data_IF_508173108261
#
_entry.id   IF_508173108261
#
_cell.length_a   1.000
_cell.length_b   1.000
_cell.length_c   1.000
_cell.angle_alpha   90.00
_cell.angle_beta   90.00
_cell.angle_gamma   90.00
#
_symmetry.space_group_name_H-M   'P 1'
#
loop_
_entity.id
_entity.type
_entity.pdbx_description
1 polymer ?
#
# COMPACT_ATOMS: atom_id res chain seq x y z
N UNK A 1 9.68 -9.94 -5.39
CA UNK A 1 8.66 -9.14 -6.89
C UNK A 1 8.13 -8.27 -6.76
N UNK A 2 7.59 -7.89 -5.44
CA UNK A 2 6.51 -6.62 -5.34
C UNK A 2 7.54 -5.53 -5.21
N UNK A 3 9.09 -5.97 -4.42
CA UNK A 3 10.19 -5.04 -4.00
C UNK A 3 10.95 -4.22 -5.22
N UNK A 4 11.06 -5.50 -6.01
CA UNK A 4 11.87 -5.21 -6.91
C UNK A 4 10.86 -4.21 -7.99
N UNK A 5 9.27 -4.43 -8.59
CA UNK A 5 8.59 -3.62 -8.95
C UNK A 5 8.85 -1.86 -8.17
N UNK A 6 8.82 -1.67 -6.85
CA UNK A 6 8.56 -0.34 -6.16
C UNK A 6 10.08 -0.01 -6.74
N UNK A 7 11.11 -0.63 -6.78
CA UNK A 7 12.69 0.02 -7.07
C UNK A 7 12.60 0.48 -7.88
N UNK A 8 12.04 -0.23 -9.24
CA UNK A 8 12.32 0.10 -10.34
C UNK A 8 10.87 1.76 -10.27
N UNK A 9 10.00 1.73 -9.83
CA UNK A 9 9.16 2.93 -10.57
C UNK A 9 9.54 3.87 -9.84
N UNK A 10 10.71 4.05 -8.90
CA UNK A 10 11.60 5.24 -8.04
C UNK A 10 12.75 5.55 -8.58
N UNK A 11 13.36 4.09 -9.24
CA UNK A 11 14.40 4.63 -10.57
C UNK A 11 13.64 5.47 -11.94
N UNK A 12 12.36 5.02 -11.72
CA UNK A 12 12.02 5.82 -12.97
C UNK A 12 11.27 7.58 -12.52
N UNK A 13 11.77 8.04 -11.44
CA UNK A 13 11.38 9.20 -10.83
C UNK A 13 10.19 9.32 -10.09
N UNK A 14 9.41 8.16 -9.61
CA UNK A 14 8.57 8.27 -8.73
C UNK A 14 8.96 9.08 -7.22
N UNK A 15 8.64 10.21 -7.21
CA UNK A 15 8.67 10.45 -5.01
C UNK A 15 7.87 10.06 -4.31
N UNK A 16 6.95 9.40 -4.82
CA UNK A 16 5.64 8.20 -3.54
C UNK A 16 5.29 7.66 -4.71
N UNK A 17 5.06 6.66 -3.86
CA UNK A 17 4.08 5.09 -4.00
C UNK A 17 2.96 5.18 -3.31
N UNK A 18 1.70 5.11 -3.97
CA UNK A 18 0.46 4.64 -3.35
C UNK A 18 -0.12 3.58 -3.46
N UNK A 19 -0.53 2.89 -2.29
CA UNK A 19 -0.74 1.89 -2.50
C UNK A 19 -2.17 1.45 -1.83
N UNK A 20 -3.35 0.54 -2.12
CA UNK A 20 -4.57 0.29 -1.25
C UNK A 20 -4.69 -1.30 -1.05
N UNK A 21 -5.50 -1.99 -0.07
CA UNK A 21 -5.53 -3.00 -0.11
C UNK A 21 -7.09 -3.29 0.90
N UNK A 22 -7.61 -4.48 1.16
CA UNK A 22 -8.82 -4.81 1.12
C UNK A 22 -8.27 -4.57 3.04
N UNK A 23 -9.16 -3.79 4.17
CA UNK A 23 -8.93 -4.07 5.49
C UNK A 23 -8.88 -5.48 6.18
N UNK A 24 -9.43 -6.34 5.21
CA UNK A 24 -9.43 -7.51 6.11
C UNK A 24 -8.87 -8.72 5.21
N UNK A 25 -7.71 -7.94 4.51
CA UNK A 25 -6.40 -8.79 3.64
C UNK A 25 -5.79 -8.70 4.71
N UNK A 26 -4.95 -8.78 5.45
CA UNK A 26 -4.10 -8.60 6.78
C UNK A 26 -2.49 -9.19 6.15
N UNK A 27 -2.56 -10.09 5.01
CA UNK A 27 -1.71 -10.61 4.77
C UNK A 27 -1.05 -9.60 3.86
N UNK A 28 -1.72 -8.73 3.44
CA UNK A 28 -0.97 -8.06 2.48
C UNK A 28 -0.59 -6.29 3.13
N UNK A 29 -1.47 -6.28 4.40
CA UNK A 29 -0.95 -5.21 5.01
C UNK A 29 0.04 -5.42 5.58
N UNK A 30 0.63 -6.74 5.93
CA UNK A 30 2.17 -6.96 6.44
C UNK A 30 2.67 -6.86 5.55
N UNK A 31 2.74 -7.33 4.19
CA UNK A 31 3.72 -7.43 3.42
C UNK A 31 4.10 -5.88 3.17
N UNK A 32 3.33 -4.90 3.11
CA UNK A 32 3.46 -3.78 3.07
C UNK A 32 4.06 -2.62 4.01
N UNK A 33 3.58 -3.49 5.20
CA UNK A 33 4.43 -2.71 6.64
C UNK A 33 5.79 -3.13 6.49
N UNK A 34 6.36 -4.25 5.93
CA UNK A 34 7.36 -5.02 6.00
C UNK A 34 8.50 -3.96 4.82
N UNK A 35 7.63 -3.72 3.81
CA UNK A 35 8.51 -2.94 3.05
C UNK A 35 8.55 -1.47 3.18
N UNK A 36 8.27 -1.25 4.47
CA UNK A 36 8.14 0.52 4.67
C UNK A 36 7.52 1.53 4.02
N UNK A 37 6.16 0.88 3.66
CA UNK A 37 5.02 1.78 3.78
C UNK A 37 4.14 1.98 4.86
N UNK A 38 3.62 3.12 4.91
CA UNK A 38 2.65 3.78 5.97
C UNK A 38 1.50 3.78 5.66
N UNK A 39 0.27 3.49 6.77
CA UNK A 39 -1.02 3.54 6.63
C UNK A 39 -0.78 4.99 7.24
N UNK A 40 -1.53 5.42 5.74
CA UNK A 40 -2.13 6.88 5.75
C UNK A 40 -3.69 7.02 6.15
N UNK A 41 -4.37 6.25 5.74
CA UNK A 41 -6.03 6.62 5.91
C UNK A 41 -6.49 4.94 5.61
N UNK A 42 -8.14 5.09 6.41
CA UNK A 42 -8.32 3.84 6.67
C UNK A 42 -9.60 4.33 6.17
N UNK A 43 -10.37 3.48 4.98
CA UNK A 43 -11.55 4.01 4.65
C UNK A 43 -12.85 2.71 4.88
N UNK A 44 -13.80 2.82 5.78
CA UNK A 44 -14.60 2.11 6.21
C UNK A 44 -15.80 2.33 5.26
N UNK A 45 -16.18 0.93 4.71
CA UNK A 45 -17.42 1.04 4.12
C UNK A 45 -17.63 1.66 2.78
N UNK A 46 -16.07 1.48 2.07
CA UNK A 46 -16.29 2.74 0.74
C UNK A 46 -16.23 2.13 -0.40
N UNK A 47 -16.61 0.94 -0.83
CA UNK A 47 -17.35 0.03 -1.51
C UNK A 47 -18.12 -1.18 -1.40
N UNK A 48 -18.93 -1.41 -2.21
CA UNK A 48 -19.79 -2.99 -2.29
C UNK A 48 -18.47 -3.82 -3.17
N UNK A 49 -19.05 -4.85 -2.34
CA UNK A 49 -18.49 -6.25 -3.55
C UNK A 49 -19.57 -6.99 -4.13
N UNK A 50 -19.43 -7.81 -5.12
CA UNK A 50 -19.93 -8.79 -5.87
C UNK A 50 -21.53 -9.18 -4.98
N UNK A 51 -21.46 -9.25 -3.55
CA UNK A 51 -22.35 -9.95 -3.13
C UNK A 51 -22.95 -8.91 -2.34
N UNK A 52 -22.80 -7.53 -2.57
CA UNK A 52 -23.74 -6.61 -1.84
C UNK A 52 -22.85 -6.29 -0.68
N UNK A 53 -22.22 -6.68 -0.20
CA UNK A 53 -21.51 -6.32 1.35
C UNK A 53 -20.18 -4.89 1.08
N UNK A 54 -20.71 -4.49 2.24
CA UNK A 54 -19.96 -3.36 2.32
C UNK A 54 -18.44 -3.52 2.42
N UNK A 55 -17.38 -3.01 1.57
CA UNK A 55 -15.88 -3.47 2.16
C UNK A 55 -14.94 -2.16 2.35
N UNK A 56 -14.22 -2.09 3.20
CA UNK A 56 -13.22 -1.76 4.26
C UNK A 56 -11.98 -1.49 3.05
N UNK A 57 -11.05 -0.32 3.01
CA UNK A 57 -9.95 -0.57 2.57
C UNK A 57 -9.09 0.55 3.42
N UNK A 58 -7.57 0.32 3.27
CA UNK A 58 -6.60 1.22 3.93
C UNK A 58 -5.66 1.49 2.77
N UNK A 59 -5.29 2.81 3.01
CA UNK A 59 -4.08 3.16 1.81
C UNK A 59 -2.98 3.34 3.14
N UNK A 60 -1.98 3.12 1.57
CA UNK A 60 -0.87 2.90 2.15
C UNK A 60 0.07 3.85 1.30
N UNK A 61 0.84 4.51 1.62
CA UNK A 61 2.24 5.34 1.23
C UNK A 61 3.81 5.01 1.72
N UNK A 62 4.48 5.31 0.53
CA UNK A 62 5.95 5.01 0.69
C UNK A 62 6.76 6.28 0.03
N UNK A 63 7.62 7.00 0.57
CA UNK A 63 8.03 7.91 -0.37
C UNK A 63 9.54 7.47 -0.50
N UNK A 64 10.30 8.05 -1.50
CA UNK A 64 11.65 7.52 -2.02
C UNK A 64 12.76 7.61 -0.97
N UNK A 65 12.64 8.88 -0.03
CA UNK A 65 13.32 8.88 1.29
C UNK A 65 13.31 8.00 2.20
N UNK A 66 12.11 7.56 2.45
CA UNK A 66 11.84 6.43 3.26
C UNK A 66 12.20 4.95 2.96
N UNK A 67 12.34 4.72 1.49
CA UNK A 67 12.85 3.47 0.73
C UNK A 67 14.37 4.06 1.03
N UNK A 68 14.71 4.61 0.55
CA UNK A 68 16.35 5.31 0.96
C UNK A 68 16.69 4.65 1.82
N UNK A 69 15.67 4.73 2.69
CA UNK A 69 16.24 4.74 4.36
C UNK A 69 16.41 3.40 5.08
N UNK A 70 15.66 2.26 4.31
CA UNK A 70 15.57 1.20 4.23
C UNK A 70 16.49 -0.20 3.83
N UNK A 71 17.39 0.81 2.98
CA UNK A 71 18.52 -0.19 2.41
C UNK A 71 19.92 0.67 3.38
#
# INVERSE_FOLDING_TARGET
>A
VLSMLIEELFRMGANVIFLDTNLKNTRAQHVYEKLGFRKTAVHYNSWKNQLGEMESSVDYELTADEFCNLK
#
